data_IF_615424189863
#
_entry.id   IF_615424189863
#
_cell.length_a   1.000
_cell.length_b   1.000
_cell.length_c   1.000
_cell.angle_alpha   90.00
_cell.angle_beta   90.00
_cell.angle_gamma   90.00
#
_symmetry.space_group_name_H-M   'P 1'
#
loop_
_entity.id
_entity.type
_entity.pdbx_description
1 polymer ?
#
# COMPACT_ATOMS: atom_id res chain seq x y z
N UNK A 1 -26.75 -15.74 -63.65
CA UNK A 1 -27.43 -14.80 -62.19
C UNK A 1 -26.57 -15.39 -60.73
N UNK A 2 -25.63 -14.21 -60.49
CA UNK A 2 -24.04 -14.25 -59.38
C UNK A 2 -25.36 -13.81 -58.14
N UNK A 3 -25.82 -14.70 -56.97
CA UNK A 3 -26.03 -14.38 -55.96
C UNK A 3 -25.01 -13.85 -55.04
N UNK A 4 -24.84 -12.84 -55.05
CA UNK A 4 -24.17 -12.08 -53.83
C UNK A 4 -24.38 -12.04 -52.11
N UNK A 5 -24.32 -12.98 -51.47
CA UNK A 5 -24.52 -13.23 -50.48
C UNK A 5 -24.02 -12.00 -49.50
N UNK A 6 -24.78 -11.45 -48.26
CA UNK A 6 -23.76 -10.22 -47.59
C UNK A 6 -23.33 -11.13 -46.37
N UNK A 7 -22.14 -10.96 -46.43
CA UNK A 7 -21.65 -11.63 -44.89
C UNK A 7 -21.27 -10.64 -44.31
N UNK A 8 -22.47 -10.82 -43.17
CA UNK A 8 -22.67 -10.13 -41.79
C UNK A 8 -21.17 -10.32 -41.02
N UNK A 9 -20.61 -9.07 -40.92
CA UNK A 9 -19.52 -9.37 -39.96
C UNK A 9 -19.75 -9.15 -38.48
N UNK A 10 -20.42 -10.19 -37.50
CA UNK A 10 -20.62 -10.16 -36.92
C UNK A 10 -19.59 -9.35 -35.99
N UNK A 11 -19.08 -8.15 -35.59
CA UNK A 11 -18.50 -7.47 -34.20
C UNK A 11 -18.80 -8.24 -32.79
N UNK A 12 -18.22 -9.31 -32.44
CA UNK A 12 -18.35 -9.65 -30.89
C UNK A 12 -17.68 -8.08 -30.18
N UNK A 13 -18.51 -7.47 -29.61
CA UNK A 13 -17.21 -6.28 -28.66
C UNK A 13 -17.34 -7.45 -27.32
N UNK A 14 -16.09 -6.95 -26.97
CA UNK A 14 -15.90 -7.53 -26.23
C UNK A 14 -16.71 -6.69 -25.11
N UNK A 15 -17.71 -6.53 -24.14
CA UNK A 15 -17.94 -6.04 -23.21
C UNK A 15 -17.14 -6.75 -22.28
N UNK A 16 -16.25 -5.92 -21.31
CA UNK A 16 -15.83 -6.26 -20.09
C UNK A 16 -16.86 -6.57 -19.15
N UNK A 17 -16.61 -7.56 -18.31
CA UNK A 17 -17.92 -8.05 -17.59
C UNK A 17 -17.77 -7.25 -16.15
N UNK A 18 -18.97 -6.89 -15.96
CA UNK A 18 -19.26 -6.08 -14.45
C UNK A 18 -18.13 -6.11 -13.76
N UNK A 19 -17.55 -5.76 -13.31
CA UNK A 19 -15.89 -6.17 -11.81
C UNK A 19 -17.26 -6.06 -10.45
N UNK A 20 -16.63 -6.92 -9.92
CA UNK A 20 -17.44 -7.15 -9.00
C UNK A 20 -17.01 -5.62 -8.13
N UNK A 21 -17.27 -5.06 -6.94
CA UNK A 21 -16.98 -3.61 -6.26
C UNK A 21 -16.17 -4.13 -5.01
N UNK A 22 -16.10 -5.22 -4.78
CA UNK A 22 -15.07 -5.79 -3.60
C UNK A 22 -13.46 -5.99 -4.15
N UNK A 23 -13.57 -6.78 -5.20
CA UNK A 23 -12.25 -7.12 -5.95
C UNK A 23 -12.24 -6.06 -6.52
N UNK A 24 -13.03 -4.10 -7.00
CA UNK A 24 -11.80 -3.42 -7.47
C UNK A 24 -11.67 -2.60 -6.22
N UNK A 25 -12.06 -2.74 -5.12
CA UNK A 25 -11.39 -2.14 -4.20
C UNK A 25 -10.83 -2.38 -3.35
N UNK A 26 -10.81 -3.83 -3.58
CA UNK A 26 -8.72 -4.90 -3.13
C UNK A 26 -8.13 -4.16 -3.93
N UNK A 27 -8.04 -4.13 -5.38
CA UNK A 27 -7.31 -3.96 -6.40
C UNK A 27 -6.68 -2.41 -6.58
N UNK A 28 -7.59 -1.58 -5.73
CA UNK A 28 -7.07 0.00 -5.08
C UNK A 28 -6.39 0.07 -4.50
N UNK A 29 -6.63 -1.18 -3.12
CA UNK A 29 -5.68 -1.36 -1.67
C UNK A 29 -4.27 -1.25 -2.51
N UNK A 30 -4.01 -2.56 -2.96
CA UNK A 30 -3.36 -2.97 -3.76
C UNK A 30 -2.34 -2.24 -4.76
N UNK A 31 -2.64 -1.55 -5.69
CA UNK A 31 -2.07 -0.76 -6.02
C UNK A 31 -1.62 0.62 -5.32
N UNK A 32 -2.62 1.07 -4.30
CA UNK A 32 -2.09 2.37 -3.14
C UNK A 32 -0.63 1.78 -2.83
N UNK A 33 -0.43 0.80 -2.43
CA UNK A 33 0.54 0.00 -1.82
C UNK A 33 1.63 -0.73 -2.99
N UNK A 34 1.69 -0.55 -3.99
CA UNK A 34 2.86 -0.86 -4.79
C UNK A 34 4.05 -0.42 -4.85
N UNK A 35 3.89 1.19 -4.41
CA UNK A 35 4.98 1.98 -4.49
C UNK A 35 6.07 1.40 -2.60
N UNK A 36 5.30 1.36 -1.90
CA UNK A 36 5.46 0.97 -0.64
C UNK A 36 6.35 -0.42 -0.44
N UNK A 37 5.73 -1.10 -1.64
CA UNK A 37 6.52 -2.84 -2.12
C UNK A 37 7.67 -2.27 -2.15
N UNK A 38 7.92 -1.67 -2.90
CA UNK A 38 9.60 -1.21 -3.06
C UNK A 38 10.53 -1.42 -2.34
N UNK A 39 10.43 -0.55 -1.05
CA UNK A 39 10.91 -0.67 0.44
C UNK A 39 10.65 -1.50 1.28
N UNK A 40 8.95 -2.03 1.46
CA UNK A 40 8.85 -2.81 2.69
C UNK A 40 8.27 -4.78 2.02
N UNK A 41 8.39 -5.01 3.18
CA UNK A 41 7.72 -6.37 3.16
C UNK A 41 6.25 -6.27 3.90
N UNK A 42 5.14 -7.11 3.96
CA UNK A 42 4.30 -7.08 4.80
C UNK A 42 3.60 -8.50 5.63
N UNK A 43 4.14 -9.68 5.12
CA UNK A 43 3.90 -11.25 5.30
C UNK A 43 4.83 -11.36 6.56
N UNK A 44 4.91 -12.34 6.97
CA UNK A 44 5.16 -12.87 8.15
C UNK A 44 6.73 -13.40 7.88
N UNK A 45 8.07 -13.56 8.83
CA UNK A 45 9.10 -13.92 8.35
C UNK A 45 9.81 -12.83 6.69
N UNK A 46 9.01 -11.83 6.12
CA UNK A 46 9.45 -11.14 5.62
C UNK A 46 10.90 -10.76 5.85
N UNK A 47 11.87 -10.26 4.53
CA UNK A 47 12.85 -9.76 4.64
C UNK A 47 13.03 -8.32 4.86
N UNK A 48 13.85 -7.87 5.86
CA UNK A 48 13.86 -5.83 5.59
C UNK A 48 14.78 -5.87 4.40
N UNK A 49 14.43 -4.68 3.80
CA UNK A 49 14.50 -3.68 2.39
C UNK A 49 15.20 -2.71 2.80
N UNK A 50 14.56 -1.22 2.37
CA UNK A 50 14.99 -0.07 2.57
C UNK A 50 14.61 0.31 3.53
N UNK A 51 13.10 -0.06 3.52
CA UNK A 51 12.79 -0.35 4.98
C UNK A 51 12.55 -1.55 5.72
N UNK A 52 11.66 -1.44 6.89
CA UNK A 52 11.47 -2.77 8.11
C UNK A 52 10.32 -3.42 7.67
N UNK A 53 10.64 -4.55 7.50
CA UNK A 53 9.40 -5.25 7.53
C UNK A 53 8.05 -4.60 8.32
N UNK A 54 6.68 -4.97 7.96
CA UNK A 54 5.59 -4.63 8.23
C UNK A 54 4.93 -4.88 9.04
N UNK A 55 4.79 -6.15 8.87
CA UNK A 55 3.95 -7.58 9.57
C UNK A 55 3.50 -6.96 10.81
N UNK A 56 2.40 -7.19 11.70
CA UNK A 56 2.07 -6.64 13.10
C UNK A 56 2.52 -4.87 13.30
N UNK A 57 2.39 -4.38 12.46
CA UNK A 57 2.77 -2.76 12.44
C UNK A 57 1.43 -2.58 13.23
N UNK A 58 0.10 -2.79 12.86
CA UNK A 58 -0.82 -1.55 14.29
C UNK A 58 -0.16 -2.42 15.63
N UNK A 59 -0.16 -1.80 16.56
CA UNK A 59 -0.31 -1.68 18.14
C UNK A 59 1.59 -1.76 18.05
N UNK A 60 2.61 -1.86 17.59
CA UNK A 60 3.72 -1.77 17.33
C UNK A 60 4.31 -0.73 17.53
N UNK A 61 5.33 -0.33 18.71
CA UNK A 61 6.42 0.57 18.99
C UNK A 61 7.06 1.58 17.38
N UNK A 62 7.47 2.41 17.21
CA UNK A 62 8.15 2.71 16.59
C UNK A 62 9.51 2.31 16.55
N UNK A 63 10.27 2.28 15.86
CA UNK A 63 11.70 1.92 16.03
C UNK A 63 11.96 0.51 16.58
N UNK A 64 11.10 -0.86 17.00
CA UNK A 64 11.08 -1.55 17.83
C UNK A 64 11.59 -3.03 16.79
N UNK A 65 11.22 -2.79 15.78
CA UNK A 65 11.77 -4.42 14.93
C UNK A 65 12.83 -4.80 14.88
N UNK A 66 13.42 -5.90 15.46
CA UNK A 66 14.48 -6.46 15.51
C UNK A 66 15.24 -6.85 14.41
N UNK A 67 16.49 -6.36 14.82
CA UNK A 67 17.89 -6.62 13.26
C UNK A 67 17.39 -5.34 11.89
N UNK A 68 16.77 -4.36 12.34
CA UNK A 68 16.38 -3.44 11.46
C UNK A 68 17.20 -2.07 12.08
N UNK A 69 18.21 -1.06 11.06
CA UNK A 69 19.08 -0.43 11.50
C UNK A 69 18.21 0.69 11.55
N UNK A 70 17.24 1.58 12.28
CA UNK A 70 16.42 2.47 12.21
C UNK A 70 17.45 3.53 12.62
N UNK A 71 16.63 4.78 12.16
CA UNK A 71 17.61 6.19 12.72
C UNK A 71 17.41 6.51 14.02
N UNK A 72 18.35 6.84 14.49
CA UNK A 72 17.91 7.56 16.32
C UNK A 72 16.68 8.22 16.48
N UNK A 73 16.19 8.71 15.23
CA UNK A 73 15.04 9.66 15.54
C UNK A 73 13.50 8.69 15.63
N UNK A 74 14.15 7.85 14.62
CA UNK A 74 12.99 6.43 14.64
C UNK A 74 12.91 5.71 15.85
N UNK A 75 14.29 5.51 16.57
CA UNK A 75 14.32 4.61 17.63
C UNK A 75 13.87 4.84 19.01
N UNK A 76 14.00 7.02 18.91
CA UNK A 76 13.82 7.66 19.92
C UNK A 76 12.09 8.42 20.07
N UNK A 77 11.26 8.04 18.43
CA UNK A 77 10.12 8.01 18.93
C UNK A 77 9.32 7.73 19.55
N UNK A 78 8.37 8.22 20.40
CA UNK A 78 7.31 7.65 21.25
C UNK A 78 5.93 8.21 20.36
N UNK A 79 5.64 6.96 19.41
CA UNK A 79 5.03 6.71 18.70
C UNK A 79 4.49 5.15 19.01
N UNK A 80 3.46 4.73 19.31
CA UNK A 80 2.68 3.44 18.72
C UNK A 80 1.43 3.56 17.60
N UNK A 81 2.34 2.64 16.31
CA UNK A 81 1.43 2.90 15.14
C UNK A 81 -0.54 2.10 15.10
N UNK A 82 -0.99 2.95 15.05
CA UNK A 82 -2.26 2.39 14.64
C UNK A 82 -2.81 3.80 13.50
N UNK A 83 -4.14 3.67 13.33
CA UNK A 83 -4.52 4.39 12.12
C UNK A 83 -4.16 5.64 11.70
N UNK A 84 -4.30 6.34 12.79
CA UNK A 84 -4.11 7.62 12.69
C UNK A 84 -2.77 8.16 13.50
N UNK A 85 -1.85 7.28 13.48
CA UNK A 85 -0.15 7.76 13.69
C UNK A 85 0.24 7.17 11.99
N UNK A 86 -0.15 6.29 11.74
CA UNK A 86 0.29 5.91 10.55
C UNK A 86 -0.44 7.13 9.56
N UNK A 87 -1.42 7.40 9.50
CA UNK A 87 -1.82 8.79 8.73
C UNK A 87 -1.30 9.61 8.59
N UNK A 88 -0.55 10.28 9.86
CA UNK A 88 0.09 11.21 10.65
C UNK A 88 1.59 11.16 9.41
N UNK A 89 2.33 10.06 9.83
CA UNK A 89 3.49 9.75 9.55
C UNK A 89 3.65 10.05 7.87
N UNK A 90 2.62 8.80 7.34
CA UNK A 90 2.39 8.71 5.83
C UNK A 90 1.88 10.51 5.28
N UNK A 91 1.62 11.03 5.92
CA UNK A 91 1.17 12.78 5.13
C UNK A 91 2.45 13.49 5.37
N UNK A 92 3.27 13.21 6.29
CA UNK A 92 4.56 13.69 6.43
C UNK A 92 5.70 13.52 7.45
N UNK A 93 6.43 11.96 6.54
CA UNK A 93 7.05 11.58 7.69
C UNK A 93 8.37 12.51 8.57
N UNK A 94 9.15 13.39 7.64
CA UNK A 94 9.91 14.20 8.32
C UNK A 94 9.56 14.96 8.92
N UNK A 95 8.12 15.18 8.98
CA UNK A 95 7.34 16.28 10.50
C UNK A 95 7.06 15.45 11.36
N UNK A 96 6.76 14.66 11.71
CA UNK A 96 6.11 13.83 12.34
C UNK A 96 7.56 12.97 13.39
N UNK A 97 8.46 12.58 12.30
CA UNK A 97 9.38 12.11 13.11
C UNK A 97 11.25 13.25 12.31
N UNK A 98 11.13 13.92 12.66
CA UNK A 98 12.56 14.65 12.02
C UNK A 98 13.69 13.88 12.38
N UNK A 99 14.26 13.28 11.11
CA UNK A 99 15.50 12.60 11.36
C UNK A 99 14.87 11.16 10.68
N UNK A 100 13.56 10.90 10.57
CA UNK A 100 13.54 9.46 9.97
C UNK A 100 13.87 9.83 8.63
N UNK A 101 14.28 8.27 8.13
CA UNK A 101 15.06 7.83 7.06
C UNK A 101 13.90 8.19 5.55
N UNK A 102 12.65 7.99 6.11
CA UNK A 102 11.91 7.32 5.35
C UNK A 102 11.42 9.15 4.93
N UNK A 103 11.37 9.43 3.40
CA UNK A 103 11.05 10.38 3.05
C UNK A 103 9.71 10.89 2.22
N UNK A 104 9.23 9.87 1.52
CA UNK A 104 7.97 9.87 1.15
C UNK A 104 6.70 9.88 1.68
N UNK A 105 6.84 11.25 1.25
CA UNK A 105 5.08 11.57 1.58
C UNK A 105 4.32 11.14 0.83
N UNK A 106 2.48 11.22 1.37
CA UNK A 106 1.83 10.69 0.00
C UNK A 106 0.84 11.83 1.02
N UNK A 107 0.58 13.22 0.25
CA UNK A 107 -0.36 13.75 0.64
C UNK A 107 -1.94 14.14 0.17
N UNK A 108 -1.82 12.76 -0.92
CA UNK A 108 -3.32 12.26 -0.59
C UNK A 108 -3.91 11.70 0.47
N UNK A 109 -5.39 12.02 0.78
CA UNK A 109 -5.98 11.44 2.04
C UNK A 109 -6.45 9.87 1.38
N UNK A 110 -6.81 9.75 0.61
CA UNK A 110 -7.42 8.52 -0.09
C UNK A 110 -6.85 7.72 -0.46
N UNK A 111 -5.73 8.03 -0.71
CA UNK A 111 -4.42 7.27 -1.11
C UNK A 111 -3.76 6.28 0.26
N UNK A 112 -3.53 7.15 1.25
CA UNK A 112 -3.04 7.40 2.21
C UNK A 112 -4.64 5.73 3.07
N UNK A 113 -5.63 6.36 3.24
CA UNK A 113 -6.28 5.46 3.10
C UNK A 113 -6.59 4.10 3.36
N UNK A 114 -6.45 3.92 1.75
CA UNK A 114 -6.23 2.35 1.23
C UNK A 114 -4.96 2.01 1.57
N UNK A 115 -3.61 2.43 1.57
CA UNK A 115 -2.52 1.96 2.64
C UNK A 115 -2.60 1.17 3.29
N UNK A 116 -3.65 2.55 4.79
CA UNK A 116 -3.63 1.65 5.71
C UNK A 116 -4.73 0.83 6.42
N UNK A 117 -5.66 0.74 5.09
CA UNK A 117 -6.63 -0.36 5.00
C UNK A 117 -5.49 -1.97 4.12
N UNK A 118 -5.02 -1.59 3.25
CA UNK A 118 -3.84 -2.57 2.79
C UNK A 118 -3.17 -3.31 3.72
N UNK A 119 -2.90 -2.54 4.96
CA UNK A 119 -1.74 -2.66 6.01
C UNK A 119 -2.30 -3.80 6.67
N UNK A 120 -3.77 -3.34 7.01
CA UNK A 120 -4.25 -4.00 7.99
C UNK A 120 -4.99 -5.35 7.64
N UNK A 121 -4.86 -5.63 6.33
CA UNK A 121 -5.47 -6.72 5.50
C UNK A 121 -4.13 -8.18 5.42
N UNK A 122 -2.89 -7.40 5.31
CA UNK A 122 -2.01 -8.19 4.73
C UNK A 122 -1.17 -8.00 5.81
N UNK A 123 -0.67 -6.93 6.71
CA UNK A 123 0.51 -6.85 8.09
C UNK A 123 0.36 -7.57 9.48
N UNK A 124 -0.95 -8.82 9.13
CA UNK A 124 -1.58 -9.10 10.76
C UNK A 124 -0.59 -10.50 10.75
#
# INVERSE_FOLDING_TARGET
VRWLLPVVLLLAGCRAAPQDPLQAAARERERAFEICAGCHTVHAGGIHRYGPNLHGVFGRRAGSVPDYPYSDAMRGADITWNEDTLDAFLRAPARQVPGTRMYNAFPDPQRRQRVIEYLREHAQ
#
